data_IF_065238057233
#
_entry.id   IF_065238057233
#
_cell.length_a   1.000
_cell.length_b   1.000
_cell.length_c   1.000
_cell.angle_alpha   90.00
_cell.angle_beta   90.00
_cell.angle_gamma   90.00
#
_symmetry.space_group_name_H-M   'P 1'
#
loop_
_entity.id
_entity.type
_entity.pdbx_description
1 polymer ?
#
# COMPACT_ATOMS: atom_id res chain seq x y z
N UNK A 1 10.00 -22.12 -10.29
CA UNK A 1 11.19 -21.67 -9.53
C UNK A 1 11.62 -20.16 -9.78
N UNK A 2 11.69 -18.94 -9.19
CA UNK A 2 12.30 -17.65 -9.59
C UNK A 2 13.78 -17.50 -8.30
N UNK A 3 14.79 -16.98 -9.12
CA UNK A 3 15.81 -16.79 -8.28
C UNK A 3 16.06 -15.69 -8.09
N UNK A 4 16.80 -15.10 -6.91
CA UNK A 4 16.83 -13.10 -6.65
C UNK A 4 18.26 -13.27 -7.08
N UNK A 5 18.56 -12.08 -7.86
CA UNK A 5 19.67 -12.00 -8.04
C UNK A 5 20.84 -11.88 -6.96
N UNK A 6 21.95 -12.83 -7.44
CA UNK A 6 23.27 -12.39 -6.22
C UNK A 6 23.61 -11.41 -5.63
N UNK A 7 23.70 -11.29 -4.20
CA UNK A 7 24.24 -10.47 -3.34
C UNK A 7 25.11 -11.11 -2.75
N UNK A 8 26.28 -9.98 -2.22
CA UNK A 8 27.40 -10.57 -1.21
C UNK A 8 26.64 -10.25 0.13
N UNK A 9 25.81 -9.90 0.36
CA UNK A 9 25.61 -10.37 1.74
C UNK A 9 24.43 -11.42 2.14
N UNK A 10 23.79 -11.60 0.96
CA UNK A 10 23.09 -13.03 1.39
C UNK A 10 22.67 -14.11 0.13
N UNK A 11 23.88 -13.87 -0.28
CA UNK A 11 23.58 -14.95 -1.79
C UNK A 11 22.89 -15.29 -2.77
N UNK A 12 22.86 -15.77 -3.35
CA UNK A 12 21.54 -16.20 -4.28
C UNK A 12 20.26 -17.22 -3.72
N UNK A 13 19.24 -17.01 -3.56
CA UNK A 13 18.07 -17.36 -3.00
C UNK A 13 17.18 -18.15 -4.26
N UNK A 14 16.54 -18.90 -3.70
CA UNK A 14 15.62 -19.91 -4.58
C UNK A 14 14.28 -19.41 -3.98
N UNK A 15 13.22 -18.55 -4.25
CA UNK A 15 11.97 -18.43 -4.39
C UNK A 15 11.18 -19.48 -4.94
N UNK A 16 10.48 -19.77 -3.93
CA UNK A 16 9.18 -21.24 -4.64
C UNK A 16 7.95 -20.60 -3.69
N UNK A 17 6.94 -21.38 -4.27
CA UNK A 17 5.06 -20.93 -3.95
C UNK A 17 5.15 -21.66 -2.86
N UNK A 18 4.62 -21.33 -1.65
CA UNK A 18 3.92 -22.17 -0.93
C UNK A 18 2.90 -23.41 -1.54
N UNK A 19 2.86 -24.10 -0.83
CA UNK A 19 1.64 -25.51 -0.98
C UNK A 19 0.58 -25.06 -1.11
N UNK A 20 -0.09 -24.17 -0.93
CA UNK A 20 -1.03 -22.95 -1.17
C UNK A 20 -1.03 -22.16 -2.11
N UNK A 21 -1.48 -22.59 -3.05
CA UNK A 21 -1.75 -21.92 -4.70
C UNK A 21 -2.67 -23.03 -5.09
N UNK A 22 -3.66 -22.16 -5.89
CA UNK A 22 -5.38 -21.92 -6.09
C UNK A 22 -4.52 -20.92 -7.41
N UNK A 23 -4.51 -21.46 -8.41
CA UNK A 23 -4.32 -21.51 -9.78
C UNK A 23 -5.26 -21.67 -10.77
N UNK A 24 -6.40 -20.61 -11.38
CA UNK A 24 -7.54 -21.19 -12.07
C UNK A 24 -7.38 -20.46 -13.30
N UNK A 25 -7.11 -21.41 -14.72
CA UNK A 25 -7.46 -20.65 -15.58
C UNK A 25 -8.59 -20.06 -16.63
N UNK A 26 -8.19 -18.71 -16.83
CA UNK A 26 -9.41 -17.91 -17.01
C UNK A 26 -9.52 -18.17 -18.69
N UNK A 27 -10.68 -19.02 -19.03
CA UNK A 27 -10.91 -19.24 -20.26
C UNK A 27 -12.17 -18.46 -21.27
N UNK A 28 -12.14 -18.00 -22.14
CA UNK A 28 -12.93 -17.21 -22.53
C UNK A 28 -13.67 -17.32 -23.69
N UNK A 29 -13.80 -18.80 -23.57
CA UNK A 29 -14.86 -19.90 -24.40
C UNK A 29 -15.93 -20.21 -23.48
N UNK A 30 -16.97 -20.27 -24.03
CA UNK A 30 -18.11 -20.76 -23.57
C UNK A 30 -18.58 -21.05 -22.50
N UNK A 31 -17.67 -22.16 -22.21
CA UNK A 31 -17.79 -23.19 -20.79
C UNK A 31 -16.84 -22.55 -19.54
N UNK A 32 -16.41 -21.64 -19.78
CA UNK A 32 -15.66 -20.67 -18.82
C UNK A 32 -16.65 -19.82 -18.11
N UNK A 33 -15.72 -18.81 -16.89
CA UNK A 33 -16.78 -17.31 -16.15
C UNK A 33 -16.54 -16.67 -16.95
N UNK A 34 -17.89 -16.04 -17.89
CA UNK A 34 -17.74 -15.25 -18.78
C UNK A 34 -17.12 -13.51 -18.05
N UNK A 35 -16.46 -13.22 -18.83
CA UNK A 35 -16.38 -11.97 -18.84
C UNK A 35 -16.47 -10.64 -17.57
N UNK A 36 -17.48 -11.15 -17.15
CA UNK A 36 -17.99 -10.08 -15.97
C UNK A 36 -17.79 -10.98 -14.59
N UNK A 37 -17.47 -11.92 -14.84
CA UNK A 37 -16.93 -12.74 -13.78
C UNK A 37 -15.22 -12.22 -13.53
N UNK A 38 -15.08 -12.47 -14.89
CA UNK A 38 -13.56 -12.42 -14.75
C UNK A 38 -13.50 -10.27 -14.06
N UNK A 39 -14.32 -10.06 -15.14
CA UNK A 39 -14.26 -8.68 -14.35
C UNK A 39 -14.49 -8.01 -12.84
N UNK A 40 -15.39 -8.95 -12.86
CA UNK A 40 -15.95 -8.85 -10.85
C UNK A 40 -14.86 -9.72 -10.15
N UNK A 41 -14.14 -10.51 -10.62
CA UNK A 41 -12.74 -11.02 -10.00
C UNK A 41 -11.61 -10.07 -9.54
N UNK A 42 -11.06 -9.52 -11.15
CA UNK A 42 -9.74 -8.49 -11.06
C UNK A 42 -10.30 -6.70 -9.96
N UNK A 43 -11.85 -6.93 -10.22
CA UNK A 43 -12.75 -6.06 -9.16
C UNK A 43 -12.26 -6.10 -7.73
N UNK A 44 -12.38 -7.11 -7.50
CA UNK A 44 -12.36 -7.62 -6.44
C UNK A 44 -10.96 -7.47 -5.61
N UNK A 45 -10.33 -8.00 -6.77
CA UNK A 45 -8.56 -7.86 -6.30
C UNK A 45 -7.89 -6.31 -6.11
N UNK A 46 -8.28 -5.38 -6.88
CA UNK A 46 -7.95 -3.79 -7.44
C UNK A 46 -9.03 -3.50 -6.07
N UNK A 47 -9.78 -3.28 -5.85
CA UNK A 47 -10.25 -2.38 -4.48
C UNK A 47 -9.49 -3.31 -3.22
N UNK A 48 -9.31 -4.49 -3.10
CA UNK A 48 -8.51 -4.94 -2.14
C UNK A 48 -6.69 -4.77 -2.03
N UNK A 49 -6.52 -3.50 -1.67
CA UNK A 49 -5.36 -3.31 -1.89
C UNK A 49 -4.38 -3.43 -0.73
N UNK A 50 -3.20 -2.89 -0.27
CA UNK A 50 -2.40 -3.06 0.89
C UNK A 50 -3.57 -2.62 1.77
N UNK A 51 -3.91 -1.83 1.66
CA UNK A 51 -4.44 -0.76 3.11
C UNK A 51 -5.89 -1.38 3.12
N UNK A 52 -6.20 -2.36 2.62
CA UNK A 52 -7.30 -3.20 2.63
C UNK A 52 -7.04 -4.42 3.75
N UNK A 53 -5.76 -4.87 3.28
CA UNK A 53 -5.40 -5.76 4.16
C UNK A 53 -5.13 -5.70 5.60
N UNK A 54 -4.88 -4.52 5.90
CA UNK A 54 -4.62 -4.02 7.50
C UNK A 54 -3.04 -4.53 7.89
N UNK A 55 -2.18 -5.06 6.99
CA UNK A 55 -1.09 -5.27 6.85
C UNK A 55 -0.12 -4.75 7.39
N UNK A 56 0.15 -3.97 8.63
CA UNK A 56 0.88 -2.78 8.51
C UNK A 56 0.62 -1.71 9.42
N UNK A 57 1.43 -0.23 9.16
CA UNK A 57 0.46 0.50 10.24
C UNK A 57 0.49 2.00 9.20
N UNK A 58 -0.07 2.81 9.36
CA UNK A 58 -0.50 3.91 8.36
C UNK A 58 0.18 5.28 8.49
N UNK A 59 1.21 5.20 9.89
CA UNK A 59 2.09 5.76 9.74
C UNK A 59 3.64 5.23 9.74
N UNK A 60 3.85 5.81 9.06
CA UNK A 60 6.17 5.59 8.58
C UNK A 60 6.51 4.96 10.11
N UNK A 61 7.50 4.49 9.90
CA UNK A 61 8.36 3.68 10.97
C UNK A 61 9.82 4.22 10.86
N UNK A 62 10.17 5.11 11.71
CA UNK A 62 11.87 5.52 11.73
C UNK A 62 12.70 5.32 12.28
N UNK A 63 12.40 4.14 13.77
CA UNK A 63 13.08 3.94 14.30
C UNK A 63 12.85 2.53 14.73
N UNK A 64 13.81 1.36 15.25
CA UNK A 64 13.37 0.27 15.49
C UNK A 64 12.39 0.12 16.46
N UNK A 65 12.10 0.54 17.62
CA UNK A 65 11.00 0.78 18.94
C UNK A 65 10.16 0.71 18.22
N UNK A 66 9.76 1.48 17.16
CA UNK A 66 8.59 1.99 16.51
C UNK A 66 7.78 0.45 15.95
N UNK A 67 8.76 -0.08 15.70
CA UNK A 67 8.42 -1.56 15.13
C UNK A 67 7.43 -2.56 16.06
N UNK A 68 8.52 -2.14 17.33
CA UNK A 68 8.27 -3.00 18.52
C UNK A 68 7.10 -2.81 19.06
N UNK A 69 6.45 -1.00 18.91
CA UNK A 69 5.27 -1.06 19.54
C UNK A 69 4.16 -0.81 18.58
N UNK A 70 4.55 -1.50 17.10
CA UNK A 70 3.48 -1.40 16.40
C UNK A 70 2.11 -2.24 16.82
N UNK A 71 0.84 -1.80 17.20
CA UNK A 71 0.23 -2.72 17.47
C UNK A 71 -0.60 -3.17 16.05
N UNK A 72 0.44 -4.56 15.87
CA UNK A 72 0.12 -5.60 14.56
C UNK A 72 0.51 -7.12 14.91
N UNK A 73 0.12 -7.96 14.43
CA UNK A 73 0.20 -9.38 14.53
C UNK A 73 1.89 -10.18 14.73
N UNK A 74 2.70 -10.89 15.27
CA UNK A 74 3.88 -11.00 15.52
C UNK A 74 4.44 -11.22 13.92
N UNK A 75 3.46 -12.08 12.80
CA UNK A 75 3.84 -12.12 11.23
C UNK A 75 4.27 -11.19 11.11
N UNK A 76 3.50 -10.24 11.26
CA UNK A 76 3.62 -8.64 10.33
C UNK A 76 4.67 -8.14 10.59
N UNK A 77 5.14 -8.29 12.53
CA UNK A 77 6.24 -7.29 13.01
C UNK A 77 7.33 -8.22 12.23
N UNK A 78 7.71 -9.48 12.78
CA UNK A 78 8.42 -10.17 11.86
C UNK A 78 9.04 -9.66 10.46
N UNK A 79 8.06 -9.03 9.44
CA UNK A 79 8.01 -8.93 8.61
C UNK A 79 8.83 -7.29 8.41
N UNK A 80 7.92 -6.45 8.99
CA UNK A 80 9.02 -5.04 9.37
C UNK A 80 10.02 -5.20 9.90
N UNK A 81 10.41 -6.18 10.76
CA UNK A 81 11.95 -6.35 11.05
C UNK A 81 13.03 -6.60 10.22
N UNK A 82 12.04 -7.74 9.17
CA UNK A 82 13.40 -8.35 8.28
C UNK A 82 13.35 -6.91 7.53
N UNK A 83 12.32 -6.12 6.88
CA UNK A 83 12.33 -5.08 6.04
C UNK A 83 13.25 -3.73 6.80
N UNK A 84 13.69 -3.63 8.23
CA UNK A 84 14.19 -2.77 8.59
C UNK A 84 15.82 -3.46 8.75
N UNK A 85 16.20 -5.22 9.26
CA UNK A 85 17.30 -5.41 8.89
C UNK A 85 17.99 -5.80 7.46
N UNK A 86 17.02 -5.69 6.05
CA UNK A 86 17.71 -5.75 4.85
C UNK A 86 18.00 -4.35 4.39
N UNK A 87 16.74 -3.48 4.66
CA UNK A 87 17.10 -1.90 4.37
C UNK A 87 18.75 -1.41 5.22
N UNK A 88 19.26 -2.09 6.05
CA UNK A 88 20.44 -1.31 6.18
C UNK A 88 21.70 -2.12 5.27
N UNK A 89 21.22 -2.74 4.30
CA UNK A 89 22.97 -3.46 3.45
C UNK A 89 22.26 -2.60 2.26
N UNK A 90 23.72 -1.91 1.83
CA UNK A 90 23.76 -1.14 0.75
C UNK A 90 23.19 -1.62 -0.51
N UNK A 91 22.87 -3.00 -0.54
CA UNK A 91 23.19 -3.93 -1.61
C UNK A 91 21.29 -3.75 -2.12
N UNK A 92 20.75 -3.40 -0.84
CA UNK A 92 19.36 -3.01 -0.72
C UNK A 92 18.95 -1.71 -0.66
N UNK A 93 20.10 -0.59 -1.22
CA UNK A 93 19.53 0.68 -0.55
C UNK A 93 18.22 1.36 -1.81
N UNK A 94 18.78 0.70 -3.39
CA UNK A 94 17.48 1.22 -3.82
C UNK A 94 15.98 0.66 -3.53
N UNK A 95 15.76 -0.46 -2.97
CA UNK A 95 14.35 -0.78 -2.20
C UNK A 95 14.28 0.28 -1.97
N UNK A 96 15.18 0.78 -0.63
CA UNK A 96 14.37 1.85 0.72
C UNK A 96 13.59 0.53 1.84
N UNK A 97 13.93 -0.35 1.63
CA UNK A 97 13.22 -1.30 2.60
C UNK A 97 12.64 -0.32 4.07
N UNK A 98 13.79 0.00 4.91
CA UNK A 98 13.30 0.95 5.83
C UNK A 98 12.29 1.97 5.74
N UNK A 99 12.04 3.25 4.69
CA UNK A 99 11.28 3.55 4.18
C UNK A 99 9.69 2.92 4.51
N UNK A 100 9.67 1.90 3.75
CA UNK A 100 8.79 1.24 2.90
C UNK A 100 8.36 0.43 4.42
N UNK A 101 8.83 0.20 5.45
CA UNK A 101 8.54 -0.58 6.58
C UNK A 101 7.22 -1.02 6.89
N UNK A 102 6.43 0.23 6.73
CA UNK A 102 4.98 -0.21 7.39
C UNK A 102 4.33 -0.29 6.68
N UNK A 103 4.59 -0.55 5.25
CA UNK A 103 3.62 -1.21 4.19
C UNK A 103 4.48 -2.74 3.76
N UNK A 104 5.62 -3.05 4.82
CA UNK A 104 6.05 -4.18 4.74
C UNK A 104 7.01 -4.40 3.62
N UNK A 105 8.07 -3.04 3.32
CA UNK A 105 8.61 -2.98 2.24
C UNK A 105 8.15 -2.37 0.89
N UNK A 106 6.67 -2.38 0.74
CA UNK A 106 6.28 -2.22 -0.65
C UNK A 106 5.86 -0.72 -0.93
N UNK A 107 6.32 -0.56 -1.61
CA UNK A 107 6.72 1.10 -2.35
C UNK A 107 4.96 1.28 -3.17
N UNK A 108 4.10 0.57 -3.61
CA UNK A 108 3.28 0.80 -4.42
C UNK A 108 2.08 -0.21 -4.38
N UNK A 109 1.16 -0.19 -5.52
CA UNK A 109 -0.05 -0.99 -5.69
C UNK A 109 0.15 -2.63 -5.26
N UNK A 110 -0.26 -3.10 -4.68
CA UNK A 110 -0.34 -4.43 -4.12
C UNK A 110 -0.39 -5.60 -5.93
N UNK A 111 -0.95 -5.14 -7.23
CA UNK A 111 -1.05 -5.70 -8.03
C UNK A 111 0.02 -5.61 -9.20
N UNK A 112 1.04 -6.72 -8.97
CA UNK A 112 1.86 -6.69 -10.37
C UNK A 112 1.30 -6.91 -11.42
N UNK A 113 1.28 -6.21 -12.41
CA UNK A 113 0.88 -6.43 -13.58
C UNK A 113 2.07 -7.12 -14.68
N UNK A 114 1.52 -8.52 -14.77
CA UNK A 114 2.10 -8.97 -15.70
C UNK A 114 2.53 -8.45 -17.56
N UNK A 115 3.56 -8.58 -17.79
CA UNK A 115 3.69 -7.85 -19.24
C UNK A 115 3.27 -8.68 -20.31
N UNK A 116 3.32 -9.80 -20.10
CA UNK A 116 2.16 -10.45 -21.46
C UNK A 116 0.99 -10.72 -21.29
N UNK A 117 0.18 -10.25 -20.18
CA UNK A 117 -1.43 -10.09 -19.91
C UNK A 117 -2.01 -8.89 -19.63
N UNK A 118 -1.30 -7.68 -19.00
CA UNK A 118 -1.93 -6.60 -18.49
C UNK A 118 -1.62 -5.44 -19.70
N UNK A 119 -2.84 -4.97 -19.96
CA UNK A 119 -2.74 -3.95 -20.93
C UNK A 119 -2.34 -2.75 -20.25
N UNK A 120 -1.85 -1.50 -20.89
CA UNK A 120 -1.41 -0.10 -20.18
C UNK A 120 -2.63 0.45 -19.68
N UNK A 121 -2.30 1.35 -18.32
CA UNK A 121 -3.41 2.70 -18.29
C UNK A 121 -3.62 3.22 -19.11
N UNK A 122 -2.57 3.34 -20.47
CA UNK A 122 -2.89 4.58 -21.64
C UNK A 122 -3.66 3.87 -22.75
N UNK A 123 -3.40 2.55 -22.96
CA UNK A 123 -4.24 1.72 -23.65
C UNK A 123 -5.84 2.01 -23.20
N UNK A 124 -6.32 1.59 -21.70
CA UNK A 124 -7.26 1.79 -21.12
C UNK A 124 -7.84 2.99 -21.04
N UNK A 125 -6.81 3.90 -21.00
CA UNK A 125 -7.82 5.63 -21.25
C UNK A 125 -8.16 5.58 -22.29
N UNK A 126 -7.49 5.05 -23.41
CA UNK A 126 -7.60 5.79 -24.70
C UNK A 126 -9.31 4.79 -25.32
N UNK A 127 -9.19 3.70 -25.03
CA UNK A 127 -10.24 2.54 -25.02
C UNK A 127 -11.50 3.59 -24.60
N UNK A 128 -11.70 4.03 -22.96
CA UNK A 128 -12.78 4.91 -22.72
C UNK A 128 -13.00 6.01 -23.11
N UNK A 129 -12.13 6.46 -23.54
CA UNK A 129 -12.04 7.88 -24.55
C UNK A 129 -12.85 7.53 -25.55
N UNK A 130 -12.81 6.65 -26.14
CA UNK A 130 -13.22 6.30 -27.25
C UNK A 130 -15.30 5.71 -27.16
N UNK A 131 -14.99 4.84 -25.84
CA UNK A 131 -16.29 5.02 -25.58
C UNK A 131 -17.09 5.69 -25.20
N UNK A 132 -17.08 6.55 -24.18
CA UNK A 132 -17.76 7.59 -24.09
C UNK A 132 -17.84 9.25 -24.61
N UNK A 133 -16.91 8.99 -26.10
CA UNK A 133 -16.91 9.81 -27.36
C UNK A 133 -18.34 9.14 -27.97
N UNK A 134 -18.77 8.05 -28.21
CA UNK A 134 -19.72 7.27 -28.66
C UNK A 134 -21.37 7.54 -27.67
N UNK A 135 -21.14 7.79 -26.52
CA UNK A 135 -22.63 8.21 -26.00
C UNK A 135 -22.68 9.68 -25.77
N UNK A 136 -23.25 9.94 -27.23
CA UNK A 136 -23.93 11.72 -27.04
C UNK A 136 -25.41 11.25 -27.23
N UNK A 137 -25.46 11.30 -26.01
CA UNK A 137 -27.16 11.65 -25.26
C UNK A 137 -27.92 12.65 -25.82
N UNK A 138 -28.78 12.83 -27.10
CA UNK A 138 -29.27 13.88 -27.76
C UNK A 138 -29.80 14.98 -26.85
N UNK A 139 -29.65 15.22 -25.70
CA UNK A 139 -30.15 16.01 -24.66
C UNK A 139 -29.40 16.38 -23.22
N UNK A 140 -28.18 15.86 -23.35
CA UNK A 140 -27.64 16.08 -22.00
C UNK A 140 -26.80 17.19 -22.26
N UNK A 141 -27.07 18.55 -21.10
CA UNK A 141 -25.86 19.52 -20.75
C UNK A 141 -24.68 19.00 -20.12
N UNK A 142 -23.48 19.13 -20.80
CA UNK A 142 -22.16 18.92 -20.02
C UNK A 142 -22.03 19.86 -19.04
N UNK A 143 -22.04 20.04 -18.18
CA UNK A 143 -22.03 21.15 -17.04
C UNK A 143 -20.37 20.61 -16.93
N UNK A 144 -19.46 21.21 -17.65
CA UNK A 144 -17.66 20.47 -17.47
C UNK A 144 -16.94 21.56 -16.73
N UNK A 145 -17.62 22.43 -15.97
CA UNK A 145 -16.82 23.86 -15.48
C UNK A 145 -16.81 23.30 -14.03
N UNK A 146 -15.56 22.94 -13.71
CA UNK A 146 -14.78 22.48 -12.45
C UNK A 146 -14.07 24.03 -12.40
N UNK A 147 -14.91 24.85 -11.34
CA UNK A 147 -13.81 25.96 -10.94
C UNK A 147 -12.99 25.35 -9.64
N UNK A 148 -12.08 25.80 -9.45
CA UNK A 148 -10.41 25.55 -8.32
C UNK A 148 -11.09 26.53 -6.94
N UNK A 149 -11.38 26.08 -6.05
CA UNK A 149 -12.28 26.93 -4.87
C UNK A 149 -11.41 27.49 -3.73
N UNK A 150 -10.42 26.36 -3.81
CA UNK A 150 -9.15 26.44 -2.72
C UNK A 150 -9.13 25.20 -2.82
N UNK A 151 -7.15 25.11 -1.41
CA UNK A 151 -7.20 23.76 -0.76
C UNK A 151 -5.92 24.48 0.15
N UNK A 152 -6.26 23.86 1.22
CA UNK A 152 -6.05 23.93 2.62
C UNK A 152 -7.26 24.33 3.52
N UNK A 153 -6.92 24.52 4.83
CA UNK A 153 -8.00 24.83 5.83
C UNK A 153 -8.44 26.26 5.53
N UNK A 154 -9.78 26.24 5.82
CA UNK A 154 -10.20 27.43 6.10
C UNK A 154 -9.80 28.01 7.36
N UNK A 155 -9.72 29.56 7.81
CA UNK A 155 -8.97 30.30 8.95
C UNK A 155 -9.68 29.69 9.95
N UNK A 156 -10.88 29.47 10.32
CA UNK A 156 -11.55 28.33 11.14
C UNK A 156 -10.96 26.62 11.62
N UNK A 157 -10.77 26.23 10.41
CA UNK A 157 -10.40 24.56 10.18
C UNK A 157 -9.15 24.55 10.59
N UNK A 158 -7.90 25.73 10.26
CA UNK A 158 -6.50 26.09 10.75
C UNK A 158 -6.35 26.27 12.02
N UNK A 159 -7.25 26.83 13.12
CA UNK A 159 -7.07 27.21 14.06
C UNK A 159 -7.37 25.73 15.00
N UNK A 160 -8.38 24.71 14.26
CA UNK A 160 -9.01 22.87 14.92
C UNK A 160 -8.16 22.30 14.60
N UNK A 161 -7.33 22.15 13.34
CA UNK A 161 -5.54 21.70 13.05
C UNK A 161 -4.71 21.48 13.99
N UNK A 162 -4.43 22.80 14.18
CA UNK A 162 -3.60 23.73 15.20
C UNK A 162 -3.88 22.75 16.59
N UNK A 163 -5.35 23.13 17.28
CA UNK A 163 -4.98 22.45 18.65
C UNK A 163 -5.16 20.90 18.50
N UNK A 164 -5.70 20.43 17.08
CA UNK A 164 -5.41 18.48 17.25
C UNK A 164 -3.88 18.24 17.14
N UNK A 165 -3.43 19.42 16.60
CA UNK A 165 -1.23 18.98 16.44
C UNK A 165 -1.33 19.40 18.07
N UNK A 166 -1.53 20.21 18.89
CA UNK A 166 -1.40 20.55 20.46
C UNK A 166 -1.39 19.41 21.23
N UNK A 167 -2.92 18.67 21.05
CA UNK A 167 -2.94 17.90 22.04
C UNK A 167 -2.17 16.67 21.60
N UNK A 168 -1.73 16.42 19.95
CA UNK A 168 -0.89 15.02 19.70
C UNK A 168 -0.09 15.48 20.31
N UNK A 169 1.09 16.26 20.23
CA UNK A 169 2.10 16.92 20.95
C UNK A 169 2.05 16.36 22.67
N UNK A 170 1.14 16.80 23.39
CA UNK A 170 0.91 16.80 24.81
C UNK A 170 0.92 15.25 25.03
N UNK A 171 -0.19 14.68 24.53
CA UNK A 171 0.00 13.13 24.31
C UNK A 171 0.91 12.64 23.90
N UNK A 172 1.59 13.14 23.30
CA UNK A 172 3.39 12.10 23.08
C UNK A 172 3.94 12.44 24.36
N UNK A 173 4.16 13.44 24.69
CA UNK A 173 4.88 13.59 26.19
C UNK A 173 4.32 12.97 27.26
N UNK A 174 3.19 12.88 27.36
CA UNK A 174 2.59 11.95 28.04
C UNK A 174 3.02 10.95 28.19
N UNK A 175 2.93 10.39 27.20
CA UNK A 175 3.57 8.66 26.53
C UNK A 175 4.49 8.26 27.31
N UNK A 176 5.70 9.43 26.72
CA UNK A 176 6.70 9.27 26.97
C UNK A 176 7.57 9.19 28.71
N UNK A 177 6.67 10.32 29.14
CA UNK A 177 6.61 10.45 30.73
C UNK A 177 6.31 8.83 31.79
N UNK A 178 5.19 8.13 31.01
CA UNK A 178 4.73 7.45 31.31
C UNK A 178 5.60 5.75 31.18
N UNK A 179 6.66 6.26 29.86
CA UNK A 179 7.11 5.24 29.58
C UNK A 179 8.79 5.24 30.43
N UNK A 180 9.09 6.35 31.00
CA UNK A 180 10.26 6.59 31.49
C UNK A 180 9.67 6.12 33.06
N UNK A 181 8.43 6.51 33.42
CA UNK A 181 8.11 6.26 34.95
C UNK A 181 8.07 4.48 35.58
N UNK A 182 7.52 3.93 34.25
CA UNK A 182 7.41 2.61 34.11
C UNK A 182 8.79 1.77 34.37
N UNK A 183 10.32 2.50 33.40
CA UNK A 183 11.26 1.55 33.44
C UNK A 183 11.81 2.19 34.79
N UNK A 184 11.65 3.02 35.56
CA UNK A 184 12.37 3.32 37.06
C UNK A 184 12.17 2.32 38.10
N UNK A 185 10.71 1.87 38.54
CA UNK A 185 10.27 0.82 39.42
C UNK A 185 11.24 -0.64 38.90
N UNK A 186 12.21 -0.96 38.63
CA UNK A 186 12.84 -1.90 39.03
C UNK A 186 13.96 -1.61 39.56
N UNK A 187 14.35 -1.68 40.61
CA UNK A 187 15.23 -2.07 41.53
C UNK A 187 15.00 -2.72 42.95
#
# INVERSE_FOLDING_TARGET
MVRTPYSAAVGELALRWGVQVDARPIRADTDGPGDDTVAAYVAKYVTKGAHETGAGTDYRLTTWDDIDLARVTDHVRALMRTCWRLGGLPEYAPMQLRTWAHTLGYRGHILTKSRAYSTTYAALRADRAEHHGQETIPSSVADAHWRYVGSGHSPGAALLAAGIAEDLATSREFAQEAATDRGGCSA
#
